data_IF_873501941402
#
_entry.id   IF_873501941402
#
_cell.length_a   1.000
_cell.length_b   1.000
_cell.length_c   1.000
_cell.angle_alpha   90.00
_cell.angle_beta   90.00
_cell.angle_gamma   90.00
#
_symmetry.space_group_name_H-M   'P 1'
#
loop_
_entity.id
_entity.type
_entity.pdbx_description
1 polymer ?
#
# COMPACT_ATOMS: atom_id res chain seq x y z
N UNK A 1 -12.08 13.12 -18.32
CA UNK A 1 -11.69 13.31 -17.21
C UNK A 1 -10.93 12.60 -16.66
N UNK A 2 -9.86 12.41 -15.55
CA UNK A 2 -9.05 10.83 -15.66
C UNK A 2 -10.07 9.78 -14.50
N UNK A 3 -9.95 8.60 -14.90
CA UNK A 3 -10.34 8.05 -14.31
C UNK A 3 -9.98 7.29 -12.82
N UNK A 4 -11.17 7.56 -11.81
CA UNK A 4 -10.23 7.02 -10.57
C UNK A 4 -9.80 5.12 -10.69
N UNK A 5 -8.94 5.37 -10.48
CA UNK A 5 -8.03 4.10 -10.10
C UNK A 5 -8.71 2.73 -8.67
N UNK A 6 -8.84 1.52 -8.94
CA UNK A 6 -9.03 0.81 -8.44
C UNK A 6 -7.89 -0.04 -7.82
N UNK A 7 -7.27 -0.01 -6.56
CA UNK A 7 -6.11 -0.60 -5.62
C UNK A 7 -6.10 -1.27 -4.65
N UNK A 8 -5.94 -2.39 -5.27
CA UNK A 8 -6.27 -3.78 -4.15
C UNK A 8 -5.29 -3.28 -2.79
N UNK A 9 -5.85 -3.48 -1.70
CA UNK A 9 -6.00 -3.36 -0.35
C UNK A 9 -5.20 -4.23 -0.12
N UNK A 10 -3.41 -4.69 -0.34
CA UNK A 10 -3.08 -6.22 0.49
C UNK A 10 -3.60 -7.04 -0.57
N UNK A 11 -3.79 -6.94 -1.98
CA UNK A 11 -4.31 -7.95 -2.96
C UNK A 11 -5.73 -7.76 -2.58
N UNK A 12 -6.32 -8.91 -2.82
CA UNK A 12 -7.56 -8.85 -2.73
C UNK A 12 -8.64 -9.39 -1.28
N UNK A 13 -8.05 -8.76 -0.34
CA UNK A 13 -8.00 -8.84 0.91
C UNK A 13 -9.25 -9.31 1.75
N UNK A 14 -10.20 -9.00 1.24
CA UNK A 14 -11.64 -9.02 1.32
C UNK A 14 -12.22 -10.82 1.45
N UNK A 15 -11.40 -11.24 0.93
CA UNK A 15 -12.20 -12.59 0.24
C UNK A 15 -10.89 -13.49 0.38
N UNK A 16 -9.49 -13.22 0.06
CA UNK A 16 -8.39 -13.53 0.57
C UNK A 16 -7.15 -13.58 1.42
N UNK A 17 -5.99 -14.23 2.06
CA UNK A 17 -5.39 -13.76 3.55
C UNK A 17 -4.66 -12.62 2.22
N UNK A 18 -4.78 -11.88 3.31
CA UNK A 18 -3.93 -9.70 3.04
C UNK A 18 -2.72 -10.43 2.64
N UNK A 19 -1.77 -9.67 2.46
CA UNK A 19 -0.32 -9.65 1.92
C UNK A 19 0.41 -10.95 1.54
N UNK A 20 -0.50 -11.76 0.57
CA UNK A 20 -0.26 -12.94 0.24
C UNK A 20 -0.20 -12.72 -0.98
N UNK A 21 1.28 -13.47 -2.03
CA UNK A 21 0.80 -13.60 -2.91
C UNK A 21 -0.49 -14.55 -3.89
N UNK A 22 -1.19 -15.12 -3.25
CA UNK A 22 -2.40 -15.50 -3.66
C UNK A 22 -3.54 -14.74 -3.33
N UNK A 23 -3.45 -13.54 -2.54
CA UNK A 23 -4.13 -12.55 -2.78
C UNK A 23 -3.89 -11.26 -3.93
N UNK A 24 -2.23 -11.31 -4.22
CA UNK A 24 -1.88 -10.36 -5.12
C UNK A 24 -2.31 -11.29 -6.86
N UNK A 25 -2.25 -12.17 -6.80
CA UNK A 25 -2.52 -13.03 -7.95
C UNK A 25 -3.95 -12.80 -8.17
N UNK A 26 -4.96 -12.83 -7.34
CA UNK A 26 -6.43 -12.52 -7.48
C UNK A 26 -6.82 -11.25 -7.40
N UNK A 27 -5.58 -10.28 -7.06
CA UNK A 27 -6.57 -9.07 -7.55
C UNK A 27 -5.89 -8.85 -8.93
N UNK A 28 -4.68 -9.29 -9.73
CA UNK A 28 -4.83 -9.22 -10.94
C UNK A 28 -5.82 -10.16 -11.89
N UNK A 29 -6.00 -11.40 -11.71
CA UNK A 29 -6.85 -11.87 -12.22
C UNK A 29 -8.57 -10.99 -12.37
N UNK A 30 -8.69 -10.54 -11.47
CA UNK A 30 -10.27 -9.68 -11.20
C UNK A 30 -9.82 -8.33 -12.36
N UNK A 31 -8.56 -7.55 -12.43
CA UNK A 31 -7.94 -6.68 -13.03
C UNK A 31 -8.58 -5.58 -12.91
N UNK A 32 -7.86 -5.53 -11.41
CA UNK A 32 -7.11 -3.98 -10.90
C UNK A 32 -6.39 -3.62 -11.68
N UNK A 33 -6.54 -2.04 -11.36
CA UNK A 33 -5.69 -0.78 -11.92
C UNK A 33 -4.64 -1.01 -10.82
N UNK A 34 -4.25 -1.64 -10.07
CA UNK A 34 -2.73 -1.59 -8.95
C UNK A 34 -2.84 -2.24 -7.72
N UNK A 35 -2.23 -2.74 -7.24
CA UNK A 35 -1.95 -3.04 -5.46
C UNK A 35 -1.33 -2.25 -4.99
N UNK A 36 -2.09 -2.54 -3.45
CA UNK A 36 -1.65 -1.79 -2.52
C UNK A 36 -0.40 -2.96 -1.72
N UNK A 37 0.70 -2.65 -0.84
CA UNK A 37 1.02 -3.80 -0.03
C UNK A 37 1.72 -2.28 0.84
N UNK A 38 2.70 -3.43 1.85
CA UNK A 38 3.23 -3.23 3.13
C UNK A 38 4.49 -3.53 3.73
N UNK A 39 5.71 -3.20 3.86
CA UNK A 39 7.06 -3.46 4.05
C UNK A 39 7.65 -3.19 5.34
N UNK A 40 8.05 -4.31 5.48
CA UNK A 40 8.75 -4.24 6.90
C UNK A 40 10.16 -5.11 7.28
N UNK A 41 11.08 -4.75 7.74
CA UNK A 41 12.42 -5.90 7.99
C UNK A 41 12.39 -6.64 8.75
N UNK A 42 12.66 -8.08 8.54
CA UNK A 42 13.27 -8.72 9.41
C UNK A 42 14.46 -8.27 10.42
N UNK A 43 14.69 -9.28 10.97
CA UNK A 43 15.80 -8.98 11.90
C UNK A 43 17.25 -9.01 11.08
N UNK A 44 17.36 -9.50 10.00
CA UNK A 44 18.42 -10.13 9.08
C UNK A 44 18.16 -8.82 8.09
N UNK A 45 17.36 -8.07 8.47
CA UNK A 45 17.31 -7.03 7.08
C UNK A 45 16.39 -7.21 5.78
N UNK A 46 16.29 -7.96 5.99
CA UNK A 46 15.29 -8.90 4.32
C UNK A 46 13.61 -8.18 4.39
N UNK A 47 13.36 -7.29 3.24
CA UNK A 47 12.36 -6.41 3.35
C UNK A 47 11.25 -8.09 3.01
N UNK A 48 9.88 -7.64 4.16
CA UNK A 48 8.83 -8.75 3.92
C UNK A 48 7.61 -7.94 3.58
N UNK A 49 6.71 -8.85 3.86
CA UNK A 49 5.46 -7.84 3.12
C UNK A 49 4.40 -8.76 4.67
N UNK A 50 4.10 -7.46 5.48
CA UNK A 50 3.17 -7.58 6.34
C UNK A 50 2.97 -6.37 7.17
N UNK A 51 1.67 -5.95 7.06
CA UNK A 51 0.55 -4.76 7.79
C UNK A 51 1.24 -4.40 9.50
N UNK A 52 0.67 -5.60 9.99
CA UNK A 52 0.94 -5.32 11.41
C UNK A 52 2.93 -5.86 11.76
N UNK A 53 3.02 -4.85 13.16
CA UNK A 53 4.40 -5.39 13.39
C UNK A 53 4.91 -6.15 14.02
N UNK A 54 3.52 -7.15 14.83
CA UNK A 54 3.71 -8.47 14.91
C UNK A 54 2.84 -9.62 14.17
N UNK A 55 3.09 -10.89 14.09
CA UNK A 55 2.90 -12.00 13.22
C UNK A 55 1.58 -12.58 13.78
N UNK A 56 0.99 -11.88 15.04
CA UNK A 56 -0.07 -12.51 15.87
C UNK A 56 -1.39 -12.52 15.16
N UNK A 57 -1.54 -11.86 14.48
CA UNK A 57 -3.48 -11.72 13.59
C UNK A 57 -3.36 -12.10 12.29
N UNK A 58 -2.27 -12.43 11.79
CA UNK A 58 -2.08 -13.13 10.58
C UNK A 58 -1.46 -14.18 9.77
N UNK A 59 -0.76 -14.77 11.19
CA UNK A 59 -0.28 -16.61 11.31
C UNK A 59 -0.22 -17.00 12.50
N UNK A 60 0.26 -18.50 12.08
CA UNK A 60 0.03 -19.16 13.42
C UNK A 60 1.08 -19.32 14.68
N UNK A 61 1.51 -17.86 14.52
CA UNK A 61 2.93 -17.71 15.67
C UNK A 61 2.40 -16.11 16.40
N UNK A 62 3.50 -15.75 17.11
CA UNK A 62 3.42 -14.53 17.91
C UNK A 62 4.55 -14.35 17.89
N UNK A 63 4.67 -12.85 17.80
CA UNK A 63 6.25 -11.56 18.15
C UNK A 63 6.50 -10.97 16.85
N UNK A 64 7.29 -10.14 17.26
CA UNK A 64 7.50 -8.70 15.99
C UNK A 64 8.27 -9.38 14.86
N UNK A 65 7.71 -8.81 13.67
CA UNK A 65 8.79 -9.32 12.20
C UNK A 65 10.21 -9.15 12.76
N UNK A 66 10.62 -7.49 13.10
CA UNK A 66 12.04 -7.73 13.54
C UNK A 66 12.56 -7.99 14.52
N UNK A 67 11.66 -9.17 15.38
CA UNK A 67 12.82 -10.20 16.10
C UNK A 67 13.04 -11.17 15.53
N UNK A 68 12.35 -11.68 13.96
CA UNK A 68 12.65 -12.91 13.46
C UNK A 68 13.76 -12.78 12.19
N UNK A 69 14.13 -13.81 12.00
CA UNK A 69 14.69 -13.68 10.59
C UNK A 69 14.23 -14.72 9.58
N UNK A 70 14.43 -13.79 8.16
CA UNK A 70 13.43 -14.50 7.27
C UNK A 70 13.13 -15.84 7.44
N UNK A 71 14.34 -16.76 7.68
CA UNK A 71 14.44 -18.19 7.77
C UNK A 71 13.62 -18.45 8.83
N UNK A 72 12.93 -18.08 9.62
CA UNK A 72 11.83 -18.31 10.75
C UNK A 72 10.81 -17.84 10.17
N UNK A 73 10.60 -16.78 9.54
CA UNK A 73 9.55 -16.22 9.27
C UNK A 73 8.75 -17.32 7.85
N UNK A 74 9.57 -17.95 7.29
CA UNK A 74 8.93 -18.67 6.70
C UNK A 74 8.76 -19.99 6.71
N UNK A 75 8.85 -20.29 8.17
CA UNK A 75 7.92 -21.68 9.06
C UNK A 75 6.52 -21.21 9.51
N UNK A 76 6.61 -19.90 9.28
CA UNK A 76 4.80 -19.65 9.87
C UNK A 76 3.92 -19.73 8.65
N UNK A 77 2.50 -19.89 8.74
CA UNK A 77 1.86 -20.14 7.97
C UNK A 77 0.85 -18.66 7.91
N UNK A 78 0.59 -18.05 7.14
CA UNK A 78 0.26 -16.82 6.93
C UNK A 78 -1.40 -16.71 5.93
N UNK A 79 -1.74 -18.09 6.04
CA UNK A 79 -3.23 -18.82 5.30
C UNK A 79 -3.92 -19.13 6.32
N UNK A 80 -3.37 -19.99 7.40
CA UNK A 80 -4.58 -20.59 8.32
C UNK A 80 -5.56 -19.98 9.06
N UNK A 81 -5.30 -18.39 9.75
CA UNK A 81 -6.49 -17.89 10.52
C UNK A 81 -7.24 -17.54 9.57
N UNK A 82 -6.82 -17.30 8.40
CA UNK A 82 -8.21 -16.70 7.21
C UNK A 82 -8.85 -17.87 7.02
N UNK A 83 -8.70 -19.04 7.44
CA UNK A 83 -9.16 -20.49 6.77
C UNK A 83 -8.36 -21.62 6.71
N UNK A 84 -9.02 -22.78 7.06
CA UNK A 84 -8.55 -23.91 6.44
C UNK A 84 -7.71 -24.17 4.80
N UNK A 85 -8.69 -23.80 4.23
CA UNK A 85 -8.30 -23.52 3.00
C UNK A 85 -7.50 -22.85 2.35
N UNK A 86 -6.68 -21.87 2.83
CA UNK A 86 -5.52 -20.69 2.98
C UNK A 86 -4.33 -21.69 3.72
N UNK A 87 -4.38 -22.49 4.36
CA UNK A 87 -3.06 -23.36 5.09
C UNK A 87 -1.71 -23.29 4.01
N UNK A 88 -0.88 -23.15 4.61
CA UNK A 88 0.19 -23.19 3.80
C UNK A 88 0.89 -21.87 3.29
N UNK A 89 -0.21 -20.76 3.24
CA UNK A 89 0.88 -19.79 2.24
C UNK A 89 1.97 -19.07 3.23
N UNK A 90 2.98 -18.35 3.11
CA UNK A 90 3.78 -17.97 3.44
C UNK A 90 3.60 -16.84 3.63
N UNK A 91 4.53 -15.62 4.69
CA UNK A 91 4.29 -13.51 4.42
C UNK A 91 5.40 -14.13 2.93
N UNK A 92 5.41 -13.11 2.16
CA UNK A 92 6.41 -13.16 1.14
C UNK A 92 7.35 -11.94 1.38
N UNK A 93 8.50 -11.99 0.47
CA UNK A 93 9.50 -10.75 0.16
C UNK A 93 9.20 -10.01 -0.41
N UNK A 94 9.51 -8.60 -0.18
CA UNK A 94 9.29 -7.73 -1.06
C UNK A 94 9.97 -7.98 -2.95
N UNK A 95 10.90 -8.27 -2.56
CA UNK A 95 11.68 -9.11 -3.92
C UNK A 95 10.64 -10.44 -5.12
N UNK A 96 9.73 -10.82 -3.95
CA UNK A 96 9.12 -12.03 -4.55
C UNK A 96 7.87 -10.98 -5.37
N UNK A 97 7.46 -10.16 -4.65
CA UNK A 97 5.78 -9.57 -4.63
C UNK A 97 6.38 -8.43 -6.14
N UNK A 98 7.49 -7.59 -5.99
CA UNK A 98 8.38 -7.27 -7.24
C UNK A 98 8.64 -8.10 -8.32
N UNK A 99 9.17 -9.18 -8.45
CA UNK A 99 9.60 -10.29 -9.51
C UNK A 99 7.73 -10.64 -10.03
N UNK A 100 6.94 -10.58 -8.91
CA UNK A 100 5.77 -11.37 -9.57
C UNK A 100 4.88 -10.03 -10.65
N UNK A 101 4.83 -8.92 -10.24
CA UNK A 101 4.16 -7.95 -10.94
C UNK A 101 5.47 -6.98 -11.89
N UNK A 102 6.61 -7.52 -12.12
CA UNK A 102 7.37 -6.49 -12.99
C UNK A 102 6.78 -6.08 -14.31
N UNK A 103 6.62 -7.50 -15.05
CA UNK A 103 5.86 -7.63 -16.01
C UNK A 103 4.51 -7.70 -16.61
N UNK A 104 3.86 -6.68 -15.28
CA UNK A 104 2.19 -6.11 -15.72
C UNK A 104 1.75 -5.03 -15.72
N UNK A 105 0.94 -4.73 -16.60
CA UNK A 105 0.67 -3.11 -16.50
C UNK A 105 -0.18 -2.80 -15.22
N UNK A 106 0.19 -2.14 -14.05
CA UNK A 106 -0.83 -1.70 -13.22
C UNK A 106 0.45 -1.11 -11.99
N UNK A 107 -0.42 0.18 -11.16
CA UNK A 107 0.15 0.71 -10.26
C UNK A 107 0.78 0.20 -8.98
N UNK A 108 1.86 -0.02 -8.69
CA UNK A 108 2.10 -0.45 -7.53
C UNK A 108 2.43 0.76 -5.80
N UNK A 109 1.61 0.42 -4.95
CA UNK A 109 2.13 1.17 -3.61
C UNK A 109 2.11 0.60 -2.89
N UNK A 110 3.22 0.64 -2.69
CA UNK A 110 3.72 0.56 -1.36
C UNK A 110 4.31 1.35 0.16
N UNK A 111 3.46 0.70 0.67
CA UNK A 111 4.02 1.43 2.41
C UNK A 111 5.12 1.08 3.14
N UNK A 112 5.75 2.13 3.36
CA UNK A 112 6.89 1.53 4.38
C UNK A 112 6.47 1.90 5.60
N UNK A 113 6.32 0.49 6.56
CA UNK A 113 5.79 0.72 7.91
C UNK A 113 7.01 0.85 8.90
N UNK A 114 7.10 2.25 8.88
CA UNK A 114 8.65 3.18 9.77
C UNK A 114 7.67 3.59 11.07
N UNK A 115 6.53 3.66 11.22
CA UNK A 115 5.81 4.84 11.77
C UNK A 115 6.03 4.40 13.43
N UNK A 116 6.14 3.10 13.58
CA UNK A 116 6.21 2.51 15.12
C UNK A 116 7.69 1.49 15.42
N UNK A 117 7.77 1.05 14.61
CA UNK A 117 9.36 0.31 15.03
C UNK A 117 10.02 1.07 13.65
N UNK A 118 10.93 1.77 13.96
CA UNK A 118 12.33 2.49 13.09
C UNK A 118 13.12 1.79 12.61
N UNK A 119 12.89 1.32 11.45
CA UNK A 119 13.58 0.61 10.78
C UNK A 119 14.54 0.94 9.96
N UNK A 120 16.09 1.03 10.19
CA UNK A 120 17.67 1.73 9.78
C UNK A 120 16.90 1.47 8.24
N UNK A 121 17.78 2.18 7.16
CA UNK A 121 17.71 1.64 5.99
C UNK A 121 16.31 1.25 5.11
N UNK A 122 15.44 1.23 5.78
CA UNK A 122 13.48 0.60 5.23
C UNK A 122 13.93 1.55 4.18
N UNK A 123 14.26 2.69 3.76
CA UNK A 123 13.83 3.64 2.76
C UNK A 123 14.42 2.66 1.87
N UNK A 124 15.66 3.19 2.04
CA UNK A 124 17.15 2.48 0.65
C UNK A 124 16.89 1.44 0.17
N UNK A 125 16.55 0.27 1.05
CA UNK A 125 16.60 -0.97 0.56
C UNK A 125 14.84 -0.94 0.07
N UNK A 126 14.26 -0.70 0.08
CA UNK A 126 13.23 -1.04 -0.78
C UNK A 126 13.08 0.08 -2.20
N UNK A 127 13.61 1.12 -2.08
CA UNK A 127 14.08 2.02 -3.22
C UNK A 127 15.11 1.15 -4.19
N UNK A 128 16.36 0.48 -4.10
CA UNK A 128 17.30 -0.24 -4.07
C UNK A 128 16.59 -1.61 -4.72
N UNK A 129 15.56 -1.75 -4.39
CA UNK A 129 14.79 -2.64 -5.15
C UNK A 129 14.07 -2.27 -6.12
N UNK A 130 12.94 -1.20 -6.19
CA UNK A 130 12.33 -0.64 -6.90
C UNK A 130 13.34 -0.34 -7.96
N UNK A 131 14.38 0.13 -8.05
CA UNK A 131 15.14 0.59 -9.06
C UNK A 131 15.82 -0.35 -10.18
N UNK A 132 16.16 -1.96 -9.24
CA UNK A 132 16.58 -3.27 -9.58
C UNK A 132 15.61 -3.88 -10.90
N UNK A 133 14.27 -3.91 -10.29
CA UNK A 133 13.09 -4.00 -11.22
C UNK A 133 12.96 -3.00 -12.42
N UNK A 134 13.23 -2.11 -12.67
CA UNK A 134 13.08 -0.52 -13.30
C UNK A 134 11.68 -0.10 -13.27
N UNK A 135 11.34 -0.27 -11.79
CA UNK A 135 9.38 0.30 -11.30
C UNK A 135 9.33 1.41 -11.02
N UNK A 136 10.30 2.54 -11.54
CA UNK A 136 10.45 4.16 -10.98
C UNK A 136 8.97 4.78 -11.28
N UNK A 137 8.78 4.18 -12.41
CA UNK A 137 7.21 5.00 -12.91
C UNK A 137 6.30 4.51 -12.61
N UNK A 138 5.67 3.06 -12.33
CA UNK A 138 4.76 2.91 -11.87
C UNK A 138 4.70 2.77 -10.37
N UNK A 139 5.86 2.66 -9.58
CA UNK A 139 5.74 3.10 -8.31
C UNK A 139 5.07 3.75 -7.25
N UNK A 140 4.41 4.56 -6.19
CA UNK A 140 4.03 5.29 -5.58
C UNK A 140 4.01 4.37 -4.16
N UNK A 141 5.43 5.51 -3.17
CA UNK A 141 6.05 4.79 -2.12
C UNK A 141 4.72 5.74 -0.99
N UNK A 142 4.45 5.29 0.07
CA UNK A 142 3.85 5.89 1.23
C UNK A 142 4.01 6.00 2.67
N UNK A 143 3.67 6.36 3.49
CA UNK A 143 4.04 6.29 5.00
C UNK A 143 2.82 7.25 5.70
N UNK A 144 3.10 6.91 6.67
CA UNK A 144 2.48 7.97 7.83
C UNK A 144 3.77 8.33 8.83
N UNK A 145 5.23 8.04 8.23
CA UNK A 145 6.14 8.68 8.98
C UNK A 145 6.96 9.92 7.97
N UNK A 146 6.08 10.86 7.82
CA UNK A 146 6.19 12.25 7.15
C UNK A 146 7.96 12.23 6.67
N UNK A 147 8.88 12.19 7.76
CA UNK A 147 9.97 12.09 7.56
C UNK A 147 11.28 11.11 6.79
N UNK A 148 10.60 10.03 7.04
CA UNK A 148 10.72 8.69 6.04
C UNK A 148 10.21 9.20 4.62
N UNK A 149 9.18 9.66 4.53
CA UNK A 149 8.71 10.59 3.32
C UNK A 149 9.58 11.57 2.28
N UNK A 150 10.55 12.55 3.14
CA UNK A 150 11.42 13.28 2.81
C UNK A 150 12.61 13.00 2.45
N UNK A 151 12.73 11.39 3.07
CA UNK A 151 14.24 10.61 2.83
C UNK A 151 13.81 10.08 2.00
N UNK A 152 12.48 9.48 1.56
CA UNK A 152 12.44 8.75 -0.14
C UNK A 152 12.51 9.73 -0.96
N UNK A 153 11.51 11.21 -0.73
CA UNK A 153 12.49 11.99 -2.25
C UNK A 153 13.93 12.40 -2.53
N UNK A 154 14.74 12.35 -1.27
CA UNK A 154 15.84 12.61 -1.75
C UNK A 154 16.76 11.25 -2.07
N UNK A 155 16.26 10.16 -2.11
CA UNK A 155 16.90 8.96 -2.76
C UNK A 155 16.91 9.16 -4.46
N UNK A 156 15.36 9.11 -4.62
CA UNK A 156 14.76 9.28 -6.13
C UNK A 156 13.45 9.96 -6.12
N UNK A 157 13.43 11.41 -6.75
CA UNK A 157 12.38 12.07 -7.09
C UNK A 157 11.69 11.71 -7.93
N UNK A 158 11.81 10.79 -8.92
CA UNK A 158 11.51 9.94 -9.86
C UNK A 158 9.71 8.50 -9.06
N UNK A 159 10.02 8.28 -8.40
CA UNK A 159 9.23 7.53 -7.48
C UNK A 159 8.51 8.31 -6.69
N UNK A 160 6.85 8.09 -7.40
CA UNK A 160 5.99 9.33 -6.27
C UNK A 160 6.15 8.95 -5.15
N UNK A 161 5.52 9.76 -4.44
CA UNK A 161 5.92 9.64 -2.90
C UNK A 161 4.15 10.06 -2.32
N UNK A 162 3.67 9.39 -1.21
CA UNK A 162 2.11 9.55 -0.80
C UNK A 162 2.26 9.88 0.85
N UNK A 163 1.53 11.26 1.36
CA UNK A 163 1.30 10.91 2.76
C UNK A 163 0.43 10.72 3.49
N UNK A 164 0.39 9.84 4.21
CA UNK A 164 -0.91 8.82 4.68
C UNK A 164 -0.64 9.72 5.89
N UNK A 165 -2.37 9.88 5.99
CA UNK A 165 -3.07 10.50 7.62
C UNK A 165 -4.73 9.97 7.78
N UNK A 166 -4.71 10.15 8.98
CA UNK A 166 -5.71 9.32 9.85
C UNK A 166 -6.81 10.86 10.11
N UNK A 167 -6.02 11.77 10.39
CA UNK A 167 -7.30 12.93 10.96
C UNK A 167 -7.49 14.22 9.97
N UNK A 168 -8.95 15.09 10.20
CA UNK A 168 -9.01 15.80 9.69
C UNK A 168 -8.11 17.01 9.59
N UNK A 169 -6.95 16.84 8.56
CA UNK A 169 -6.37 18.38 8.46
C UNK A 169 -6.43 19.52 7.72
N UNK A 170 -6.60 20.43 8.73
CA UNK A 170 -6.91 21.68 7.74
C UNK A 170 -5.79 22.26 6.93
N UNK A 171 -6.20 21.99 5.07
CA UNK A 171 -5.47 22.28 4.24
C UNK A 171 -4.55 21.55 3.66
N UNK A 172 -4.63 20.28 3.82
CA UNK A 172 -3.61 19.23 3.84
C UNK A 172 -3.30 18.88 2.54
N UNK A 173 -3.46 19.84 2.05
CA UNK A 173 -2.33 20.27 0.41
C UNK A 173 -1.46 21.07 0.57
N UNK A 174 -1.81 21.81 1.01
CA UNK A 174 -0.12 23.27 1.64
C UNK A 174 0.67 21.92 2.49
N UNK A 175 0.13 21.21 3.01
CA UNK A 175 1.10 20.12 4.23
C UNK A 175 1.88 19.66 3.03
N UNK A 176 1.17 18.57 2.38
CA UNK A 176 1.37 18.03 1.44
C UNK A 176 2.68 18.26 0.38
N UNK A 177 2.28 19.54 -0.26
CA UNK A 177 3.16 20.48 -1.02
C UNK A 177 4.93 20.76 -0.39
N UNK A 178 4.53 21.12 1.04
CA UNK A 178 5.86 21.42 2.17
C UNK A 178 6.60 20.24 2.18
N UNK A 179 5.90 18.79 2.66
CA UNK A 179 6.68 18.17 2.72
C UNK A 179 7.00 17.60 0.99
N UNK A 180 6.75 17.92 0.10
CA UNK A 180 7.30 17.90 -1.24
C UNK A 180 6.36 16.54 -2.05
N UNK A 181 5.66 16.29 -1.65
CA UNK A 181 5.18 14.68 -2.11
C UNK A 181 4.45 15.05 -3.05
N UNK A 182 4.16 13.80 -4.11
CA UNK A 182 2.98 13.79 -5.33
C UNK A 182 1.38 13.69 -5.02
N UNK A 183 1.09 12.70 -3.49
CA UNK A 183 -0.10 12.52 -3.40
C UNK A 183 -0.70 12.67 -1.80
N UNK A 184 -2.29 13.29 -1.83
CA UNK A 184 -2.58 12.59 -0.37
C UNK A 184 -2.90 11.49 -0.10
N UNK A 185 -2.82 10.77 0.98
CA UNK A 185 -3.48 9.23 0.91
C UNK A 185 -3.91 9.67 2.36
N UNK A 186 -5.12 9.92 2.16
CA UNK A 186 -6.25 10.33 3.80
C UNK A 186 -7.14 8.82 3.65
N UNK A 187 -7.01 8.96 4.98
CA UNK A 187 -8.61 8.08 5.39
C UNK A 187 -9.89 8.69 4.72
N UNK A 188 -10.57 8.21 4.17
CA UNK A 188 -11.56 8.60 3.40
C UNK A 188 -12.32 9.21 4.10
N UNK A 189 -12.95 9.20 5.18
CA UNK A 189 -13.93 10.05 5.87
C UNK A 189 -13.37 11.47 6.20
N UNK A 190 -11.97 11.74 6.24
CA UNK A 190 -11.08 12.44 6.35
C UNK A 190 -11.13 13.78 5.04
N UNK A 191 -11.30 13.24 4.13
CA UNK A 191 -11.50 14.53 2.82
C UNK A 191 -13.02 15.18 2.49
N UNK A 192 -12.65 16.50 1.59
CA UNK A 192 -14.00 16.73 1.38
C UNK A 192 -14.10 17.54 -0.10
N UNK A 193 -14.86 17.33 -1.09
CA UNK A 193 -14.98 18.05 -2.20
C UNK A 193 -13.87 19.26 -2.58
N UNK A 194 -13.72 20.23 -1.62
CA UNK A 194 -12.71 21.46 -1.77
C UNK A 194 -11.71 20.67 -1.34
N UNK A 195 -11.33 20.11 -0.53
CA UNK A 195 -9.89 19.26 -0.24
C UNK A 195 -9.55 18.41 -1.86
N UNK A 196 -10.26 17.88 -2.29
CA UNK A 196 -9.63 17.30 -3.67
C UNK A 196 -10.09 18.11 -4.74
N UNK A 197 -10.66 19.25 -4.55
CA UNK A 197 -10.52 20.69 -5.49
C UNK A 197 -9.19 21.07 -5.59
N UNK A 198 -9.21 21.51 -4.10
CA UNK A 198 -7.67 22.29 -3.90
C UNK A 198 -6.31 21.35 -4.25
N UNK A 199 -6.35 20.07 -3.76
CA UNK A 199 -5.30 19.14 -4.04
C UNK A 199 -4.83 19.04 -5.15
N UNK A 200 -5.75 19.12 -6.68
CA UNK A 200 -5.92 18.97 -8.21
C UNK A 200 -5.26 20.38 -8.82
N UNK A 201 -5.66 21.37 -7.72
CA UNK A 201 -5.05 22.68 -8.05
C UNK A 201 -3.76 22.84 -8.16
N UNK A 202 -3.31 22.16 -6.93
CA UNK A 202 -1.85 21.82 -6.80
C UNK A 202 -1.22 21.16 -6.87
N UNK A 203 -1.76 19.96 -8.20
CA UNK A 203 -1.07 19.11 -9.15
C UNK A 203 -0.78 17.99 -7.84
N UNK A 204 -1.46 17.65 -6.84
CA UNK A 204 -1.32 16.35 -5.95
C UNK A 204 -2.47 15.64 -6.27
N UNK A 205 -1.98 14.06 -6.24
CA UNK A 205 -3.25 13.45 -6.85
C UNK A 205 -3.61 13.08 -5.07
N UNK A 206 -4.87 12.49 -5.18
CA UNK A 206 -5.84 12.56 -3.51
C UNK A 206 -5.90 10.40 -3.78
N UNK A 207 -5.54 9.72 -3.08
CA UNK A 207 -5.65 8.00 -3.16
C UNK A 207 -6.10 8.09 -1.69
N UNK A 208 -7.49 7.69 -1.72
CA UNK A 208 -8.17 7.49 -0.23
C UNK A 208 -8.02 5.80 -0.26
N UNK A 209 -7.77 5.60 1.38
CA UNK A 209 -8.21 4.23 1.67
C UNK A 209 -8.86 4.51 3.29
N UNK A 210 -9.63 3.08 4.23
CA UNK A 210 -9.87 1.86 3.02
C UNK A 210 -10.98 1.46 2.92
N UNK A 211 -11.46 2.35 1.68
CA UNK A 211 -13.01 2.07 0.93
C UNK A 211 -13.80 0.78 1.00
N UNK A 212 -14.46 0.46 1.80
CA UNK A 212 -14.84 -1.31 1.65
C UNK A 212 -16.77 -1.43 1.77
N UNK A 213 -17.44 -0.32 1.65
CA UNK A 213 -18.90 -0.34 0.95
C UNK A 213 -19.02 0.38 0.02
N UNK A 214 -19.85 -0.32 -0.73
CA UNK A 214 -20.92 0.51 -1.95
C UNK A 214 -20.68 1.81 -2.36
N UNK A 215 -21.43 2.24 -1.05
CA UNK A 215 -21.71 3.46 -0.75
C UNK A 215 -20.69 4.32 -0.48
N UNK A 216 -19.90 3.89 0.19
CA UNK A 216 -18.68 5.19 -0.02
C UNK A 216 -17.35 4.85 -1.01
N UNK A 217 -17.70 4.30 -1.74
CA UNK A 217 -16.90 3.62 -3.42
C UNK A 217 -17.58 5.11 -3.78
N UNK A 218 -19.40 4.83 -4.21
CA UNK A 218 -19.81 5.89 -4.87
C UNK A 218 -19.39 6.89 -4.93
N UNK A 219 -19.12 7.71 -3.36
CA UNK A 219 -19.37 8.95 -2.99
C UNK A 219 -17.51 9.29 -3.28
N UNK A 220 -16.60 8.09 -3.24
CA UNK A 220 -15.54 9.12 -3.57
C UNK A 220 -15.11 9.13 -5.16
N UNK A 221 -16.06 8.08 -5.66
CA UNK A 221 -15.80 8.34 -7.27
C UNK A 221 -16.52 10.14 -7.48
N UNK A 222 -17.84 10.08 -7.09
CA UNK A 222 -18.37 11.12 -6.55
C UNK A 222 -17.34 12.20 -6.63
N UNK A 223 -16.59 12.66 -5.87
CA UNK A 223 -15.89 13.47 -5.49
C UNK A 223 -14.23 13.57 -6.45
N UNK A 224 -14.29 12.30 -7.33
CA UNK A 224 -13.08 12.20 -8.04
C UNK A 224 -11.63 12.20 -7.71
N UNK A 225 -11.67 11.01 -6.53
CA UNK A 225 -10.30 11.15 -5.96
C UNK A 225 -9.33 10.42 -6.90
N UNK A 226 -8.25 9.86 -7.40
CA UNK A 226 -7.35 9.67 -8.25
C UNK A 226 -7.57 8.13 -7.81
N UNK A 227 -7.31 7.73 -6.79
CA UNK A 227 -7.58 6.21 -6.75
C UNK A 227 -8.71 5.82 -5.10
N UNK A 228 -9.01 4.44 -5.00
CA UNK A 228 -9.22 4.19 -4.18
C UNK A 228 -9.05 2.78 -3.76
N UNK A 229 -8.31 2.89 -2.53
CA UNK A 229 -7.54 1.83 -1.54
C UNK A 229 -8.70 0.60 -1.47
N UNK A 230 -8.74 -0.33 -1.87
CA UNK A 230 -9.72 -1.11 -0.99
C UNK A 230 -9.82 -2.71 -0.95
N UNK A 231 -10.17 -3.55 0.49
CA UNK A 231 -10.22 -4.48 0.15
C UNK A 231 -10.79 -5.50 -0.86
N UNK A 232 -12.13 -5.12 -1.31
CA UNK A 232 -13.10 -5.73 -2.57
C UNK A 232 -12.59 -5.00 -3.61
N UNK A 233 -12.02 -4.70 -4.57
CA UNK A 233 -11.67 -4.38 -5.52
C UNK A 233 -12.34 -4.96 -6.98
N UNK A 234 -13.42 -6.21 -6.91
CA UNK A 234 -14.26 -6.51 -7.37
C UNK A 234 -15.33 -5.50 -7.59
N UNK A 235 -15.99 -5.41 -6.18
CA UNK A 235 -17.02 -4.45 -6.36
C UNK A 235 -16.64 -3.05 -6.61
N UNK A 236 -15.37 -2.25 -6.45
CA UNK A 236 -14.62 -1.33 -6.87
C UNK A 236 -14.88 -1.05 -8.56
N UNK A 237 -14.10 -2.48 -9.31
CA UNK A 237 -14.80 -2.56 -10.87
C UNK A 237 -15.99 -2.64 -11.46
N UNK A 238 -17.10 -3.61 -10.76
CA UNK A 238 -18.39 -2.75 -11.09
C UNK A 238 -19.02 -1.65 -10.84
N UNK A 239 -18.39 -0.52 -10.32
CA UNK A 239 -19.21 0.52 -10.07
C UNK A 239 -17.99 1.07 -11.17
N UNK A 240 -16.70 1.26 -11.62
CA UNK A 240 -15.94 2.00 -12.74
C UNK A 240 -16.40 1.50 -13.80
N UNK A 241 -17.38 0.55 -14.04
CA UNK A 241 -17.67 0.50 -15.65
C UNK A 241 -18.84 1.32 -16.05
#
# INVERSE_FOLDING_TARGET
>A
MKKTLNIAHRGFSGVYPENTMLAFEKAIEIGCDGIETDVQLTKDGVPVICHDEEVDRTTNSTGRICDYTYDELMKLDAGIKFGEQFKGLKIPTLREFLEFVKDKDIIINIEIKNSIIHYEDIEKITYDLIEEYNLQDRVIVSTFDHYSVRKCIRLNRKIKTGVLYWDCIFEPYNYVQMVGANALHPEFNSITEEIVEKAHDNNLEVNVYTVNTKEDMKNMINLKVDAIITNYPNILKDLLK
#
